data_IF_074099395728
#
_entry.id   IF_074099395728
#
_cell.length_a   1.000
_cell.length_b   1.000
_cell.length_c   1.000
_cell.angle_alpha   90.00
_cell.angle_beta   90.00
_cell.angle_gamma   90.00
#
_symmetry.space_group_name_H-M   'P 1'
#
loop_
_entity.id
_entity.type
_entity.pdbx_description
1 polymer ?
#
# COMPACT_ATOMS: atom_id res chain seq x y z
N UNK A 1 16.95 37.04 -27.73
CA UNK A 1 16.86 36.86 -25.75
C UNK A 1 15.49 37.26 -26.08
N UNK A 2 14.36 35.93 -25.93
CA UNK A 2 13.26 35.91 -25.48
C UNK A 2 13.46 35.43 -24.26
N UNK A 3 12.95 35.60 -22.89
CA UNK A 3 12.93 34.66 -21.90
C UNK A 3 11.29 34.35 -21.57
N UNK A 4 11.30 32.88 -21.53
CA UNK A 4 10.26 32.40 -21.12
C UNK A 4 9.47 32.78 -19.74
N UNK A 5 8.41 32.88 -19.17
CA UNK A 5 8.16 33.45 -18.08
C UNK A 5 8.66 32.31 -17.25
N UNK A 6 8.97 32.69 -16.38
CA UNK A 6 8.92 31.46 -14.64
C UNK A 6 7.75 31.14 -14.47
N UNK A 7 7.32 29.82 -14.72
CA UNK A 7 6.26 29.31 -13.63
C UNK A 7 5.95 29.45 -12.28
N UNK A 8 6.09 30.73 -11.90
CA UNK A 8 5.66 30.87 -10.07
C UNK A 8 4.90 29.47 -9.82
N UNK A 9 5.58 28.86 -9.34
CA UNK A 9 5.53 27.55 -8.45
C UNK A 9 5.07 28.14 -7.01
N UNK A 10 3.56 28.26 -7.53
CA UNK A 10 2.69 28.82 -5.85
C UNK A 10 2.18 27.37 -5.42
N UNK A 11 2.88 27.85 -3.94
CA UNK A 11 2.55 26.71 -2.98
C UNK A 11 1.15 26.63 -2.51
N UNK A 12 0.08 25.39 -3.55
CA UNK A 12 -1.37 25.32 -2.77
C UNK A 12 -1.45 26.07 -1.34
N UNK A 13 -2.41 27.20 -1.54
CA UNK A 13 -2.80 27.75 0.16
C UNK A 13 -3.52 26.59 -0.07
N UNK A 14 -3.49 25.67 0.71
CA UNK A 14 -4.63 25.00 1.86
C UNK A 14 -4.58 26.29 2.75
N UNK A 15 -6.38 27.25 2.84
CA UNK A 15 -7.32 27.60 3.34
C UNK A 15 -6.70 27.22 4.74
N UNK A 16 -6.61 26.04 5.32
CA UNK A 16 -6.66 25.57 6.63
C UNK A 16 -5.21 24.42 6.50
N UNK A 17 -4.23 24.88 7.78
CA UNK A 17 -3.12 23.20 7.87
C UNK A 17 -3.87 22.60 9.43
N UNK A 18 -4.14 21.29 9.13
CA UNK A 18 -4.73 20.27 10.33
C UNK A 18 -3.31 20.83 11.52
N UNK A 19 -3.77 20.69 12.82
CA UNK A 19 -3.22 20.43 13.48
C UNK A 19 -2.27 18.96 13.84
N UNK A 20 -1.18 18.71 14.08
CA UNK A 20 -0.44 17.32 13.96
C UNK A 20 -0.73 16.61 15.48
N UNK A 21 -1.08 15.57 15.27
CA UNK A 21 -1.49 14.11 16.34
C UNK A 21 -1.23 14.76 17.77
N UNK A 22 0.48 15.45 17.82
CA UNK A 22 1.31 15.46 19.23
C UNK A 22 0.62 17.34 19.79
N UNK A 23 -0.08 17.49 19.09
CA UNK A 23 -0.47 19.18 19.54
C UNK A 23 -2.09 19.28 19.89
N UNK A 24 -2.69 18.13 19.83
CA UNK A 24 -3.95 17.40 20.12
C UNK A 24 -4.39 16.38 21.52
N UNK A 25 -4.43 17.52 22.60
CA UNK A 25 -4.82 16.26 23.63
C UNK A 25 -6.66 15.99 23.89
N UNK A 26 -6.84 14.94 24.21
CA UNK A 26 -8.28 14.41 23.81
C UNK A 26 -9.06 13.40 24.79
N UNK A 27 -9.99 13.83 25.89
CA UNK A 27 -10.38 13.27 26.67
C UNK A 27 -11.82 13.19 26.78
N UNK A 28 -12.62 12.26 27.38
CA UNK A 28 -13.86 12.12 27.58
C UNK A 28 -14.10 11.09 26.67
N UNK A 29 -15.40 11.08 26.00
CA UNK A 29 -15.68 9.58 24.72
C UNK A 29 -14.88 8.94 24.27
N UNK A 30 -14.04 10.29 23.49
CA UNK A 30 -12.83 9.35 22.12
C UNK A 30 -11.49 9.65 23.18
N UNK A 31 -11.20 10.14 24.26
CA UNK A 31 -9.95 9.79 25.27
C UNK A 31 -10.34 8.19 25.51
N UNK A 32 -11.76 7.86 26.22
CA UNK A 32 -11.82 6.55 26.64
C UNK A 32 -11.39 5.68 25.82
N UNK A 33 -11.36 5.92 24.01
CA UNK A 33 -11.26 5.15 23.23
C UNK A 33 -9.76 5.29 22.63
N UNK A 34 -9.13 6.18 23.12
CA UNK A 34 -7.59 6.12 22.12
C UNK A 34 -6.77 5.33 23.16
N UNK A 35 -7.52 5.26 24.80
CA UNK A 35 -6.76 4.73 26.21
C UNK A 35 -6.46 3.44 25.91
N UNK A 36 -8.35 3.02 25.36
CA UNK A 36 -8.32 1.72 24.72
C UNK A 36 -7.47 0.95 23.98
N UNK A 37 -6.94 2.00 22.63
CA UNK A 37 -6.24 1.71 21.85
C UNK A 37 -4.43 1.48 22.22
N UNK A 38 -4.02 2.43 22.74
CA UNK A 38 -3.01 2.88 23.26
C UNK A 38 -2.88 1.34 24.34
N UNK A 39 -3.64 1.23 25.31
CA UNK A 39 -3.53 0.31 26.49
C UNK A 39 -3.71 -0.99 25.81
N UNK A 40 -4.63 -1.58 25.26
CA UNK A 40 -4.86 -3.08 24.37
C UNK A 40 -4.84 -3.16 23.22
N UNK A 41 -5.41 -2.11 21.89
CA UNK A 41 -5.47 -2.77 20.66
C UNK A 41 -4.23 -2.83 20.04
N UNK A 42 -3.83 -1.68 20.05
CA UNK A 42 -2.18 -1.70 19.74
C UNK A 42 -1.26 -3.40 20.08
N UNK A 43 -1.38 -3.12 20.80
CA UNK A 43 -0.86 -4.96 21.44
C UNK A 43 -1.34 -6.26 20.50
N UNK A 44 -2.63 -6.30 20.62
CA UNK A 44 -3.75 -7.12 20.16
C UNK A 44 -3.31 -7.46 18.65
N UNK A 45 -3.06 -6.34 18.36
CA UNK A 45 -3.42 -6.32 16.37
C UNK A 45 -1.97 -6.98 16.10
N UNK A 46 -0.35 -6.68 16.86
CA UNK A 46 0.36 -7.26 16.95
C UNK A 46 0.70 -8.93 16.82
N UNK A 47 -0.03 -9.26 18.17
CA UNK A 47 -0.50 -10.81 18.41
C UNK A 47 -1.31 -11.38 17.39
N UNK A 48 -2.16 -10.56 17.30
CA UNK A 48 -2.90 -11.46 15.73
C UNK A 48 -2.04 -11.46 14.65
N UNK A 49 -1.25 -10.58 14.29
CA UNK A 49 -0.04 -10.65 13.40
C UNK A 49 0.83 -12.06 13.39
N UNK A 50 0.84 -12.06 14.54
CA UNK A 50 1.68 -13.13 15.29
C UNK A 50 0.94 -14.49 15.01
N UNK A 51 -0.02 -14.62 15.63
CA UNK A 51 -1.02 -15.93 15.58
C UNK A 51 -1.17 -16.49 14.36
N UNK A 52 -1.40 -15.67 13.33
CA UNK A 52 -1.46 -15.59 11.80
C UNK A 52 -0.57 -15.94 11.29
N UNK A 53 0.28 -16.04 11.65
CA UNK A 53 1.70 -16.52 11.06
C UNK A 53 2.56 -15.63 10.17
N UNK A 54 2.02 -14.54 10.20
CA UNK A 54 2.30 -13.30 9.27
C UNK A 54 3.74 -12.87 9.39
N UNK A 55 4.18 -12.85 10.14
CA UNK A 55 5.67 -13.10 10.54
C UNK A 55 6.85 -13.63 9.48
N UNK A 56 5.90 -14.85 9.86
CA UNK A 56 6.59 -16.24 8.91
C UNK A 56 7.05 -15.59 7.39
N UNK A 57 5.90 -15.23 7.19
CA UNK A 57 5.88 -14.72 5.61
C UNK A 57 7.35 -13.49 5.72
N UNK A 58 7.72 -12.41 6.36
CA UNK A 58 8.64 -11.62 6.44
C UNK A 58 9.56 -11.94 6.37
N UNK A 59 10.03 -12.78 7.35
CA UNK A 59 11.34 -13.19 7.79
C UNK A 59 12.27 -14.21 6.92
N UNK A 60 13.21 -13.54 6.17
CA UNK A 60 14.10 -14.26 5.42
C UNK A 60 14.87 -15.21 5.91
N UNK A 61 15.06 -15.10 6.96
CA UNK A 61 16.10 -16.49 7.74
C UNK A 61 15.51 -17.58 7.89
N UNK A 62 13.60 -17.49 7.78
CA UNK A 62 13.40 -19.04 8.10
C UNK A 62 12.80 -19.31 6.30
N UNK A 63 12.12 -20.62 6.38
CA UNK A 63 11.83 -21.36 5.09
C UNK A 63 10.70 -20.38 5.09
N UNK A 64 10.07 -20.61 4.06
CA UNK A 64 8.66 -19.73 3.63
C UNK A 64 7.14 -20.32 4.10
N UNK A 65 6.97 -19.84 4.68
CA UNK A 65 5.69 -20.63 5.20
C UNK A 65 4.75 -21.26 3.82
N UNK A 66 4.83 -20.84 2.62
CA UNK A 66 4.34 -21.35 1.69
C UNK A 66 2.51 -20.63 1.64
N UNK A 67 1.64 -21.17 0.73
CA UNK A 67 0.23 -21.03 0.82
C UNK A 67 -0.49 -20.96 2.04
N UNK A 68 -0.70 -20.39 3.21
CA UNK A 68 -1.41 -20.92 4.73
C UNK A 68 -2.50 -20.79 4.37
N UNK A 69 -3.13 -19.46 3.74
CA UNK A 69 -4.53 -19.37 3.72
C UNK A 69 -4.61 -19.31 1.90
N UNK A 70 -5.29 -20.83 1.81
CA UNK A 70 -5.56 -21.34 0.59
C UNK A 70 -6.71 -20.53 -0.17
N UNK A 71 -6.39 -20.32 -1.49
CA UNK A 71 -6.79 -19.99 -2.85
C UNK A 71 -8.16 -20.14 -2.36
N UNK A 72 -9.32 -19.15 -2.74
CA UNK A 72 -10.75 -19.30 -2.93
C UNK A 72 -11.58 -18.60 -3.96
N UNK A 73 -12.29 -19.14 -4.65
CA UNK A 73 -13.20 -18.55 -5.58
C UNK A 73 -13.91 -17.31 -4.79
N UNK A 74 -13.93 -15.92 -5.32
CA UNK A 74 -14.71 -14.95 -4.94
C UNK A 74 -16.49 -15.22 -5.26
N UNK A 75 -16.41 -15.59 -6.17
CA UNK A 75 -17.72 -16.49 -6.73
C UNK A 75 -18.19 -17.89 -5.50
N UNK A 76 -19.80 -17.84 -4.80
CA UNK A 76 -19.93 -19.04 -4.89
C UNK A 76 -20.29 -20.05 -5.79
N UNK A 77 -20.77 -19.78 -7.02
CA UNK A 77 -20.90 -20.64 -8.04
C UNK A 77 -19.75 -21.13 -8.70
N UNK A 78 -18.16 -20.94 -8.19
CA UNK A 78 -17.00 -21.31 -8.56
C UNK A 78 -16.21 -21.76 -7.95
N UNK A 79 -16.81 -21.84 -6.57
CA UNK A 79 -16.08 -22.38 -5.24
C UNK A 79 -15.59 -23.86 -5.63
N UNK A 80 -16.37 -24.71 -6.26
CA UNK A 80 -15.78 -26.37 -6.49
C UNK A 80 -14.86 -26.58 -7.13
N UNK A 81 -13.73 -26.31 -6.70
CA UNK A 81 -12.53 -26.78 -7.63
C UNK A 81 -11.23 -26.77 -6.60
N UNK A 82 -11.42 -27.95 -5.63
CA UNK A 82 -9.98 -28.19 -4.84
C UNK A 82 -8.82 -28.60 -5.59
N UNK A 83 -7.69 -27.74 -5.06
CA UNK A 83 -6.23 -27.93 -5.63
C UNK A 83 -6.57 -26.48 -6.55
N UNK A 84 -6.98 -25.21 -6.17
CA UNK A 84 -6.60 -24.15 -6.77
C UNK A 84 -4.97 -23.60 -7.26
N UNK A 85 -4.73 -23.72 -8.59
CA UNK A 85 -3.30 -22.74 -8.71
C UNK A 85 -4.47 -21.64 -9.23
N UNK A 86 -3.47 -20.31 -8.99
CA UNK A 86 -3.90 -18.81 -9.25
C UNK A 86 -4.32 -18.32 -10.43
N UNK A 87 -5.85 -18.73 -10.76
CA UNK A 87 -6.12 -18.48 -12.00
C UNK A 87 -6.54 -16.82 -12.12
N UNK A 88 -6.58 -16.19 -11.64
CA UNK A 88 -6.98 -14.54 -11.30
C UNK A 88 -8.14 -14.18 -11.90
N UNK A 89 -9.32 -15.32 -11.03
CA UNK A 89 -9.81 -15.83 -10.45
C UNK A 89 -10.25 -15.66 -9.38
N UNK A 90 -9.05 -16.43 -8.46
CA UNK A 90 -9.03 -16.94 -7.49
C UNK A 90 -8.10 -15.82 -6.40
N UNK A 91 -8.67 -15.43 -4.75
CA UNK A 91 -8.16 -14.87 -4.14
C UNK A 91 -7.53 -15.39 -2.97
N UNK A 92 -6.67 -14.89 -2.34
CA UNK A 92 -6.23 -15.40 -0.66
C UNK A 92 -5.82 -14.09 -0.34
N UNK A 93 -6.23 -14.03 1.29
CA UNK A 93 -5.91 -12.35 1.77
C UNK A 93 -4.27 -12.69 1.92
N UNK A 94 -3.71 -13.69 1.85
CA UNK A 94 -2.27 -13.47 2.28
C UNK A 94 -1.27 -13.00 1.09
N UNK A 95 -1.99 -12.63 0.21
CA UNK A 95 -1.65 -11.60 -0.72
C UNK A 95 -1.67 -9.99 -0.32
N UNK A 96 -1.78 -9.78 0.38
CA UNK A 96 -1.97 -8.47 1.37
C UNK A 96 -1.72 -8.33 2.47
N UNK A 97 -0.88 -9.06 3.37
CA UNK A 97 -0.54 -9.14 4.69
C UNK A 97 0.61 -8.14 5.35
N UNK A 98 0.96 -7.77 3.77
CA UNK A 98 2.01 -6.25 4.39
C UNK A 98 1.57 -5.48 4.72
N UNK A 99 0.22 -5.20 4.05
CA UNK A 99 -0.97 -3.74 4.92
C UNK A 99 -1.00 -4.39 6.33
N UNK A 100 -1.65 -5.48 6.74
CA UNK A 100 -1.83 -5.77 8.18
C UNK A 100 -0.78 -5.22 9.25
N UNK A 101 0.35 -5.92 8.69
CA UNK A 101 1.64 -5.00 9.41
C UNK A 101 2.09 -3.68 9.34
N UNK A 102 1.96 -3.05 8.09
CA UNK A 102 1.84 -1.81 8.13
C UNK A 102 0.83 -1.08 9.03
N UNK A 103 -0.54 -1.20 9.10
CA UNK A 103 -1.62 -0.78 9.44
C UNK A 103 -1.51 -0.76 11.21
N UNK A 104 -0.96 -2.37 11.37
CA UNK A 104 -0.05 -2.52 12.90
C UNK A 104 0.86 -1.62 13.13
N UNK A 105 1.93 -1.40 12.64
CA UNK A 105 2.73 -0.21 12.60
C UNK A 105 2.17 1.14 12.56
N UNK A 106 1.89 2.01 12.32
CA UNK A 106 1.08 2.96 12.09
C UNK A 106 0.11 2.94 13.17
N UNK A 107 -0.45 1.70 13.84
CA UNK A 107 -1.80 1.96 15.02
C UNK A 107 -0.66 2.09 16.35
N UNK A 108 0.53 1.49 16.09
CA UNK A 108 1.23 1.53 17.39
C UNK A 108 2.56 3.16 17.35
N UNK A 109 2.36 3.60 16.00
CA UNK A 109 2.99 4.57 15.88
C UNK A 109 2.47 5.75 16.52
N UNK A 110 0.61 5.87 16.45
CA UNK A 110 -0.03 6.53 17.30
C UNK A 110 -0.51 6.54 18.38
N UNK A 111 -0.56 5.42 19.16
CA UNK A 111 -0.48 5.44 20.11
C UNK A 111 0.63 5.26 21.35
N UNK A 112 2.17 5.76 20.82
CA UNK A 112 3.03 6.32 21.63
C UNK A 112 2.69 7.59 22.23
N UNK A 113 1.92 8.46 20.99
CA UNK A 113 1.39 10.40 21.64
C UNK A 113 0.63 10.03 22.62
N UNK A 114 -0.07 8.76 22.99
CA UNK A 114 -0.94 9.16 24.28
C UNK A 114 -0.37 8.05 25.45
N UNK A 115 0.63 6.68 24.83
CA UNK A 115 1.08 6.69 26.19
C UNK A 115 2.46 5.69 25.70
N UNK A 116 3.60 6.29 25.72
CA UNK A 116 4.88 5.45 25.80
C UNK A 116 4.36 3.79 26.22
N UNK A 117 4.97 2.96 25.25
CA UNK A 117 5.18 1.47 25.13
C UNK A 117 6.61 1.00 24.97
N UNK A 118 7.01 0.45 25.66
CA UNK A 118 9.10 0.31 24.57
C UNK A 118 8.93 -0.70 24.73
N UNK A 119 8.09 -2.24 25.12
CA UNK A 119 7.45 -3.08 24.68
C UNK A 119 7.07 -3.45 23.23
N UNK A 120 6.34 -2.44 23.50
CA UNK A 120 5.30 -2.64 21.84
C UNK A 120 6.31 -1.94 20.92
N UNK A 121 7.23 -0.55 20.95
CA UNK A 121 8.16 -0.32 20.34
C UNK A 121 9.46 -1.45 20.17
N UNK A 122 9.32 -1.95 21.11
CA UNK A 122 10.95 -3.41 20.40
C UNK A 122 10.57 -4.34 19.42
N UNK A 123 9.11 -4.76 20.09
CA UNK A 123 8.27 -5.43 18.72
C UNK A 123 7.86 -4.84 17.33
N UNK A 124 7.71 -3.79 17.07
CA UNK A 124 7.46 -3.03 15.89
C UNK A 124 8.70 -2.49 15.73
N UNK A 125 10.17 -2.62 16.23
CA UNK A 125 11.77 -2.63 15.63
C UNK A 125 11.85 -3.68 15.13
N UNK A 126 11.61 -4.68 15.83
CA UNK A 126 11.70 -6.32 14.91
C UNK A 126 11.24 -6.95 13.70
N UNK A 127 10.24 -6.24 13.52
CA UNK A 127 9.13 -6.65 12.53
C UNK A 127 9.91 -5.28 11.79
N UNK A 128 10.24 -4.29 11.88
CA UNK A 128 10.92 -3.54 10.80
C UNK A 128 12.18 -4.16 10.26
N UNK A 129 13.15 -4.62 11.21
CA UNK A 129 14.61 -5.16 10.94
C UNK A 129 14.17 -6.83 10.03
N UNK A 130 13.38 -7.25 10.40
CA UNK A 130 12.52 -8.13 9.17
C UNK A 130 12.00 -8.02 7.83
N UNK A 131 11.95 -6.64 7.52
CA UNK A 131 11.34 -5.86 6.46
C UNK A 131 13.00 -5.52 6.10
N UNK A 132 13.70 -5.25 6.75
CA UNK A 132 15.49 -4.18 6.04
C UNK A 132 16.10 -5.73 5.61
N UNK A 133 15.86 -6.36 6.40
CA UNK A 133 16.40 -8.42 5.53
C UNK A 133 15.69 -8.10 4.54
N UNK A 134 14.62 -8.28 4.48
CA UNK A 134 13.79 -9.02 3.80
C UNK A 134 14.21 -7.92 1.75
N UNK A 135 13.84 -6.56 2.11
CA UNK A 135 14.31 -5.50 1.20
C UNK A 135 15.45 -5.89 0.15
N UNK A 136 15.23 -6.40 -1.03
CA UNK A 136 16.20 -6.58 -2.14
C UNK A 136 17.17 -5.70 -2.18
N UNK A 137 18.21 -5.55 -3.05
CA UNK A 137 19.25 -4.31 -3.14
C UNK A 137 18.76 -3.37 -4.06
N UNK A 138 17.89 -3.79 -5.73
CA UNK A 138 17.18 -2.63 -6.00
C UNK A 138 16.20 -1.96 -5.27
N UNK A 139 15.49 -2.23 -3.89
CA UNK A 139 14.69 -1.95 -3.45
C UNK A 139 13.36 -2.34 -3.13
N UNK A 140 13.22 -3.50 -4.06
CA UNK A 140 11.75 -3.89 -4.13
C UNK A 140 11.36 -4.73 -2.94
N UNK A 141 10.19 -4.65 -1.96
CA UNK A 141 9.73 -5.10 -1.02
C UNK A 141 8.46 -5.27 -1.29
N UNK A 142 8.32 -6.90 -1.39
CA UNK A 142 6.80 -7.52 -1.57
C UNK A 142 6.87 -8.76 -0.61
N UNK A 143 6.57 -9.07 0.86
CA UNK A 143 6.43 -10.49 0.96
C UNK A 143 5.83 -11.27 -0.03
N UNK A 144 4.98 -11.33 -0.37
CA UNK A 144 4.06 -12.15 -1.64
C UNK A 144 4.78 -12.57 -2.62
N UNK A 145 5.15 -11.80 -3.28
CA UNK A 145 6.40 -12.05 -4.67
C UNK A 145 7.91 -11.92 -4.63
N UNK A 146 7.86 -12.16 -3.16
CA UNK A 146 9.26 -12.53 -3.04
C UNK A 146 9.80 -14.32 -1.90
N UNK A 147 8.69 -14.49 -1.35
CA UNK A 147 8.21 -15.48 -0.30
C UNK A 147 7.10 -16.11 -0.57
N UNK A 148 6.12 -16.07 -1.19
CA UNK A 148 5.26 -17.18 -1.53
C UNK A 148 5.21 -17.07 -2.89
N UNK A 149 4.99 -16.47 -4.05
CA UNK A 149 4.92 -16.49 -5.61
C UNK A 149 6.62 -15.90 -6.36
N UNK A 150 7.72 -15.97 -5.90
CA UNK A 150 9.10 -15.91 -6.31
C UNK A 150 8.59 -15.90 -7.72
N UNK A 151 9.38 -14.19 -8.68
CA UNK A 151 9.70 -14.28 -10.44
C UNK A 151 8.78 -13.62 -10.39
N UNK A 152 7.56 -13.24 -10.06
CA UNK A 152 5.63 -12.56 -10.83
C UNK A 152 5.75 -11.46 -10.15
N UNK A 153 6.66 -10.64 -10.27
CA UNK A 153 6.90 -9.21 -9.35
C UNK A 153 6.44 -8.63 -10.68
N UNK A 154 5.22 -7.47 -10.52
CA UNK A 154 4.60 -6.46 -11.44
C UNK A 154 3.87 -7.16 -12.28
N UNK A 155 3.47 -8.24 -12.22
CA UNK A 155 2.60 -9.11 -13.58
C UNK A 155 1.39 -9.17 -12.89
N UNK A 156 0.76 -8.86 -11.81
CA UNK A 156 -0.78 -8.36 -11.48
C UNK A 156 -0.97 -7.23 -10.73
N UNK A 157 -0.58 -6.48 -10.76
CA UNK A 157 -1.31 -5.02 -9.76
C UNK A 157 -2.51 -4.83 -9.99
N UNK A 158 -3.57 -5.59 -11.13
CA UNK A 158 -5.12 -5.69 -11.22
C UNK A 158 -4.94 -5.90 -9.39
N UNK A 159 -4.72 -7.43 -9.12
CA UNK A 159 -5.46 -8.54 -8.46
C UNK A 159 -4.53 -8.47 -7.00
N UNK A 160 -2.92 -8.50 -7.18
CA UNK A 160 -2.35 -8.82 -6.18
C UNK A 160 -1.64 -7.85 -5.00
N UNK A 161 -2.20 -6.44 -5.27
CA UNK A 161 -1.99 -5.85 -4.22
C UNK A 161 -0.52 -5.41 -3.89
N UNK A 162 0.54 -5.58 -4.69
CA UNK A 162 1.79 -4.85 -4.22
C UNK A 162 1.85 -3.60 -4.09
N UNK A 163 1.14 -2.99 -4.50
CA UNK A 163 1.02 -0.83 -4.61
C UNK A 163 0.01 -0.53 -3.31
N UNK A 164 -0.67 -1.35 -2.92
CA UNK A 164 -1.17 -1.33 -2.52
C UNK A 164 -0.67 -1.42 -0.48
N UNK A 165 0.03 -2.81 -0.26
CA UNK A 165 0.52 -3.27 0.79
C UNK A 165 1.91 -1.78 0.76
N UNK A 166 2.65 -1.29 -0.95
CA UNK A 166 3.32 -0.38 -0.32
C UNK A 166 2.74 0.29 0.27
N UNK A 167 1.77 1.29 -0.20
CA UNK A 167 1.23 2.72 0.42
C UNK A 167 0.92 2.24 2.02
N UNK A 168 0.51 1.31 2.49
CA UNK A 168 0.00 1.29 3.97
C UNK A 168 1.05 1.00 4.58
N UNK A 169 2.26 0.15 3.97
CA UNK A 169 4.31 0.60 4.43
C UNK A 169 4.82 1.94 4.99
N UNK A 170 4.41 2.43 3.86
CA UNK A 170 4.80 3.73 3.64
C UNK A 170 4.12 4.69 4.20
N UNK A 171 2.71 4.06 4.97
CA UNK A 171 1.67 4.82 5.93
C UNK A 171 2.19 4.70 7.12
N UNK A 172 2.14 3.58 7.65
CA UNK A 172 3.32 3.43 8.96
C UNK A 172 4.60 3.52 9.02
N UNK A 173 5.47 3.64 8.20
CA UNK A 173 6.85 4.61 8.13
C UNK A 173 6.41 6.03 8.27
N UNK A 174 5.97 6.32 7.95
CA UNK A 174 5.65 8.18 7.68
C UNK A 174 5.18 8.39 9.39
N UNK A 175 4.11 7.52 9.84
CA UNK A 175 3.74 7.53 11.36
C UNK A 175 4.85 6.98 12.26
N UNK A 176 5.21 6.34 12.05
CA UNK A 176 6.66 5.63 12.64
C UNK A 176 7.55 6.45 12.86
N UNK A 177 8.25 7.22 12.02
CA UNK A 177 8.86 8.04 11.95
C UNK A 177 8.73 9.81 12.91
N UNK A 178 7.75 9.76 12.54
CA UNK A 178 7.15 11.22 13.41
C UNK A 178 6.51 10.80 15.12
N UNK A 179 6.41 9.57 15.40
CA UNK A 179 6.04 9.89 16.74
C UNK A 179 7.51 8.82 17.39
N UNK A 180 8.54 8.74 16.90
CA UNK A 180 9.48 7.97 17.60
C UNK A 180 10.95 8.78 17.08
N UNK A 181 11.28 9.30 15.89
CA UNK A 181 12.48 9.87 14.96
C UNK A 181 13.55 8.65 14.21
N UNK A 182 12.50 7.38 14.64
CA UNK A 182 13.41 6.51 13.73
C UNK A 182 13.54 6.35 12.38
N UNK A 183 14.21 6.70 11.56
CA UNK A 183 14.60 6.36 10.44
C UNK A 183 14.62 5.09 9.44
N UNK A 184 14.29 3.98 9.84
CA UNK A 184 14.65 2.55 9.21
C UNK A 184 13.66 2.29 8.44
N UNK A 185 12.35 2.39 8.97
CA UNK A 185 11.12 1.60 7.80
C UNK A 185 11.22 2.62 6.76
N UNK A 186 11.49 4.14 7.36
CA UNK A 186 11.13 5.33 6.25
C UNK A 186 11.98 5.07 5.29
N UNK A 187 13.32 4.87 5.49
CA UNK A 187 14.30 5.00 4.43
C UNK A 187 14.04 3.60 3.81
N UNK A 188 13.75 2.15 3.90
CA UNK A 188 13.44 1.43 3.63
C UNK A 188 12.26 1.50 2.46
N UNK A 189 11.20 2.28 2.89
CA UNK A 189 10.16 2.92 1.94
C UNK A 189 10.77 3.78 0.67
N UNK A 190 11.45 5.12 1.13
CA UNK A 190 11.91 5.46 0.31
C UNK A 190 12.65 4.68 -0.89
N UNK A 191 13.17 3.48 -0.44
CA UNK A 191 14.26 2.83 -1.45
C UNK A 191 13.43 2.15 -2.36
N UNK A 192 12.11 1.24 -1.49
CA UNK A 192 11.21 0.99 -2.33
C UNK A 192 10.17 1.43 -3.17
N UNK A 193 9.97 3.22 -2.86
CA UNK A 193 9.16 4.11 -3.92
C UNK A 193 9.84 4.49 -4.67
N UNK A 194 11.55 4.74 -4.59
CA UNK A 194 12.56 4.88 -5.96
C UNK A 194 12.60 3.71 -7.04
N UNK A 195 12.46 2.60 -6.04
CA UNK A 195 12.69 1.37 -7.13
C UNK A 195 10.99 1.25 -8.06
N UNK A 196 9.68 1.75 -7.36
CA UNK A 196 8.15 1.80 -8.31
C UNK A 196 8.50 2.94 -9.34
N UNK A 197 9.19 3.53 -8.94
CA UNK A 197 9.44 5.05 -9.69
C UNK A 197 10.15 4.22 -11.10
N UNK A 198 11.41 3.64 -11.01
CA UNK A 198 11.97 2.95 -11.73
C UNK A 198 11.45 2.03 -12.58
N UNK A 199 10.12 1.24 -12.26
CA UNK A 199 9.61 0.17 -12.96
C UNK A 199 8.04 1.18 -13.52
N UNK A 200 7.60 1.79 -12.97
CA UNK A 200 6.34 2.41 -13.28
C UNK A 200 6.31 3.49 -13.57
N UNK A 201 5.68 4.38 -14.79
CA UNK A 201 5.74 5.75 -15.25
C UNK A 201 5.49 5.79 -16.92
N UNK A 202 5.42 7.34 -17.16
CA UNK A 202 4.91 7.37 -18.45
C UNK A 202 6.12 7.14 -19.70
N UNK A 203 7.80 7.09 -19.28
CA UNK A 203 8.35 6.82 -19.92
C UNK A 203 8.60 5.67 -20.89
N UNK A 204 9.69 5.88 -21.88
CA UNK A 204 9.73 4.47 -22.44
C UNK A 204 10.51 3.72 -21.90
N UNK A 205 10.31 2.27 -22.20
CA UNK A 205 10.51 0.95 -21.32
C UNK A 205 10.00 0.82 -20.01
N UNK A 206 9.42 1.76 -19.36
CA UNK A 206 8.25 1.57 -18.39
C UNK A 206 7.03 0.66 -18.19
N UNK A 207 6.56 0.49 -17.18
CA UNK A 207 5.27 -0.18 -17.57
C UNK A 207 4.32 0.47 -17.13
N UNK A 208 3.32 0.95 -17.80
CA UNK A 208 2.05 2.00 -18.10
C UNK A 208 1.18 1.72 -16.70
N UNK A 209 1.71 0.88 -15.20
CA UNK A 209 0.89 0.41 -14.34
C UNK A 209 0.49 1.72 -13.10
N UNK A 210 -0.72 1.16 -12.75
CA UNK A 210 -1.29 1.64 -11.47
C UNK A 210 -2.00 0.63 -11.00
N UNK A 211 -2.30 0.60 -9.77
CA UNK A 211 -3.02 -0.60 -8.63
C UNK A 211 -4.39 -1.01 -9.29
N UNK A 212 -4.76 -1.85 -8.60
CA UNK A 212 -6.08 -2.40 -8.82
C UNK A 212 -7.02 -1.87 -7.85
N UNK A 213 -6.48 -1.44 -6.57
CA UNK A 213 -6.85 -0.73 -5.26
C UNK A 213 -5.81 0.32 -4.87
N UNK A 214 -6.26 1.38 -4.89
CA UNK A 214 -6.05 2.56 -4.64
C UNK A 214 -5.62 2.74 -3.39
N UNK A 215 -4.05 3.76 -2.76
CA UNK A 215 -3.92 3.28 -1.62
C UNK A 215 -2.31 4.02 -1.61
N UNK A 216 -1.89 3.27 -2.93
CA UNK A 216 0.13 4.06 -2.61
C UNK A 216 -0.03 5.70 -2.98
N UNK A 217 -1.27 6.36 -3.49
CA UNK A 217 -1.27 7.73 -4.11
C UNK A 217 -1.46 8.72 -3.13
N UNK A 218 -2.38 8.24 -2.01
CA UNK A 218 -1.70 9.29 -0.76
C UNK A 218 -1.05 8.71 0.02
N UNK A 219 -0.31 7.74 0.12
CA UNK A 219 0.76 7.39 0.92
C UNK A 219 1.91 7.76 0.21
N UNK A 220 2.21 8.50 -0.71
CA UNK A 220 3.46 8.81 -1.25
C UNK A 220 3.08 10.40 -1.34
N UNK A 221 1.54 11.06 -1.12
CA UNK A 221 1.84 12.27 -0.79
C UNK A 221 2.35 13.08 0.51
N UNK A 222 2.18 11.56 1.95
CA UNK A 222 2.66 11.82 3.26
C UNK A 222 4.46 11.31 2.79
N UNK A 223 4.60 10.63 2.20
CA UNK A 223 6.03 10.33 2.05
C UNK A 223 6.91 11.77 1.46
N UNK A 224 6.13 12.41 -0.07
CA UNK A 224 6.79 13.52 -0.22
C UNK A 224 6.89 14.41 0.49
N UNK A 225 5.94 14.48 1.60
CA UNK A 225 6.03 15.52 2.12
C UNK A 225 6.48 15.36 3.73
N UNK A 226 7.43 14.27 4.31
CA UNK A 226 7.96 14.44 5.28
C UNK A 226 9.19 13.84 4.88
N UNK A 227 9.71 13.81 3.54
CA UNK A 227 10.99 13.87 3.58
C UNK A 227 11.80 15.02 2.58
N UNK A 228 10.62 15.80 2.02
CA UNK A 228 10.58 16.79 0.95
C UNK A 228 10.97 16.45 -0.68
N UNK A 229 11.25 15.39 -0.47
CA UNK A 229 11.11 14.51 -1.88
C UNK A 229 10.15 14.90 -3.55
N UNK A 230 10.23 15.64 -4.11
CA UNK A 230 9.67 16.33 -5.41
C UNK A 230 8.91 15.02 -5.43
N UNK A 231 10.17 13.98 -6.40
CA UNK A 231 9.77 12.57 -6.85
C UNK A 231 8.38 11.79 -7.00
N UNK A 232 8.25 12.00 -5.47
CA UNK A 232 7.23 11.15 -4.37
C UNK A 232 6.08 11.59 -4.96
N UNK A 233 5.78 13.18 -5.34
CA UNK A 233 4.79 13.61 -5.23
C UNK A 233 4.47 13.57 -7.04
N UNK A 234 5.55 13.53 -7.48
CA UNK A 234 5.80 12.80 -9.32
C UNK A 234 4.65 11.49 -9.68
N UNK A 235 5.32 10.96 -9.18
CA UNK A 235 4.74 9.58 -8.83
C UNK A 235 3.07 9.59 -8.33
N UNK A 236 2.97 9.72 -7.25
CA UNK A 236 1.61 10.20 -6.95
C UNK A 236 0.50 10.61 -8.18
N UNK A 237 1.21 11.32 -8.64
CA UNK A 237 0.64 12.35 -9.57
C UNK A 237 0.26 11.60 -11.02
N UNK A 238 1.50 10.87 -11.38
CA UNK A 238 1.59 9.66 -12.59
C UNK A 238 0.22 8.72 -12.39
N UNK A 239 0.31 8.12 -10.82
CA UNK A 239 -0.84 7.15 -10.92
C UNK A 239 -2.65 7.15 -10.86
N UNK A 240 -2.83 8.86 -10.25
CA UNK A 240 -3.58 9.62 -10.55
C UNK A 240 -4.01 9.52 -12.12
N UNK A 241 -3.41 10.15 -12.74
CA UNK A 241 -3.26 10.39 -14.31
C UNK A 241 -3.40 9.59 -15.35
N UNK A 242 -2.67 8.23 -14.75
CA UNK A 242 -2.53 7.00 -15.47
C UNK A 242 -3.92 6.23 -15.26
N UNK A 243 -4.38 6.41 -14.33
CA UNK A 243 -5.65 5.08 -13.80
C UNK A 243 -6.81 6.07 -15.14
N UNK A 244 -7.57 4.54 -15.80
CA UNK A 244 -8.45 4.75 -16.73
C UNK A 244 -7.85 5.06 -18.27
N UNK A 245 -6.93 5.33 -18.26
CA UNK A 245 -6.86 5.81 -19.52
C UNK A 245 -6.26 4.73 -20.33
N UNK A 246 -6.17 4.95 -22.26
CA UNK A 246 -6.50 4.09 -23.02
C UNK A 246 -5.68 3.95 -23.99
N UNK A 247 -5.05 2.45 -24.26
CA UNK A 247 -5.22 1.36 -24.32
C UNK A 247 -5.71 1.01 -22.73
N UNK A 248 -6.07 0.60 -22.54
CA UNK A 248 -6.27 -0.10 -20.65
C UNK A 248 -5.18 -1.16 -19.76
N UNK A 249 -4.44 -0.38 -19.28
CA UNK A 249 -3.73 -1.32 -18.34
C UNK A 249 -3.94 -2.56 -17.95
N UNK A 250 -4.78 -2.94 -17.52
CA UNK A 250 -5.59 -4.03 -16.84
C UNK A 250 -5.47 -5.35 -18.03
N UNK A 251 -5.49 -4.59 -18.95
CA UNK A 251 -5.82 -5.68 -20.28
C UNK A 251 -4.85 -5.74 -21.02
N UNK A 252 -4.18 -5.06 -20.95
CA UNK A 252 -2.44 -5.66 -21.48
C UNK A 252 -1.50 -6.25 -20.56
N UNK A 253 -1.72 -5.81 -19.04
CA UNK A 253 -0.98 -7.26 -18.33
C UNK A 253 -1.69 -8.38 -18.21
N UNK A 254 -3.16 -8.21 -18.00
CA UNK A 254 -3.95 -9.92 -18.34
C UNK A 254 -3.17 -10.18 -19.67
N UNK A 255 -3.13 -9.74 -20.71
CA UNK A 255 -2.70 -10.43 -21.74
C UNK A 255 -1.22 -10.95 -21.71
N UNK A 256 -0.55 -9.94 -21.75
CA UNK A 256 1.15 -10.46 -20.91
C UNK A 256 1.18 -11.40 -19.77
N UNK A 257 0.05 -12.03 -19.03
CA UNK A 257 0.04 -13.27 -18.32
C UNK A 257 -0.85 -14.03 -19.15
N UNK A 258 -0.61 -13.94 -20.40
CA UNK A 258 -1.61 -15.11 -20.97
C UNK A 258 -3.07 -15.15 -20.27
N UNK A 259 -3.49 -14.66 -19.78
CA UNK A 259 -5.19 -14.21 -19.46
C UNK A 259 -5.94 -13.32 -20.26
N UNK A 260 -7.44 -13.97 -20.68
CA UNK A 260 -8.18 -13.05 -20.95
C UNK A 260 -8.94 -11.86 -20.23
N UNK A 261 -8.52 -10.90 -21.00
CA UNK A 261 -9.58 -9.20 -20.30
C UNK A 261 -10.48 -9.34 -19.56
N UNK A 262 -11.26 -10.47 -21.17
CA UNK A 262 -12.80 -10.51 -20.86
C UNK A 262 -12.88 -11.54 -19.58
N UNK A 263 -12.34 -12.07 -18.63
CA UNK A 263 -12.48 -13.47 -17.72
C UNK A 263 -12.61 -12.87 -16.87
N UNK A 264 -12.40 -10.84 -16.54
CA UNK A 264 -12.65 -10.32 -15.36
C UNK A 264 -13.43 -10.41 -14.61
N UNK A 265 -13.93 -10.79 -13.20
CA UNK A 265 -14.78 -10.93 -12.54
C UNK A 265 -15.73 -10.21 -12.50
N UNK A 266 -15.37 -9.15 -12.33
CA UNK A 266 -16.23 -7.54 -12.03
C UNK A 266 -16.65 -7.50 -12.98
N UNK A 267 -16.36 -8.06 -14.47
CA UNK A 267 -16.73 -7.45 -15.45
C UNK A 267 -17.32 -5.86 -16.07
N UNK A 268 -17.00 -4.43 -15.20
CA UNK A 268 -16.39 -3.58 -15.15
C UNK A 268 -15.49 -3.26 -14.60
N UNK A 269 -14.60 -2.34 -14.88
CA UNK A 269 -13.67 -1.28 -14.34
C UNK A 269 -13.95 -0.38 -13.39
N UNK A 270 -15.16 0.06 -13.37
CA UNK A 270 -16.30 0.68 -12.28
C UNK A 270 -15.74 0.12 -11.03
N UNK A 271 -15.33 -1.30 -10.73
CA UNK A 271 -15.06 -1.76 -9.40
C UNK A 271 -13.49 -1.24 -8.53
N UNK A 272 -12.84 -0.89 -9.47
CA UNK A 272 -11.65 -0.57 -9.46
C UNK A 272 -10.92 1.35 -9.58
N UNK A 273 -12.09 1.80 -10.35
CA UNK A 273 -12.46 3.22 -9.94
C UNK A 273 -11.24 4.04 -11.62
N UNK A 274 -11.35 2.61 -12.81
CA UNK A 274 -10.11 2.70 -13.62
C UNK A 274 -10.90 2.72 -15.30
N UNK A 275 -12.83 2.56 -15.25
CA UNK A 275 -13.65 2.49 -16.68
C UNK A 275 -13.48 3.84 -17.30
N UNK A 276 -12.91 4.90 -16.94
CA UNK A 276 -12.43 6.11 -17.50
C UNK A 276 -11.44 7.44 -16.73
N UNK A 277 -10.46 7.94 -17.48
CA UNK A 277 -9.97 8.88 -16.43
C UNK A 277 -10.07 9.10 -15.06
N UNK A 278 -9.73 9.22 -14.29
CA UNK A 278 -10.04 9.66 -12.70
C UNK A 278 -10.78 11.63 -12.76
N UNK A 279 -10.47 12.51 -13.70
CA UNK A 279 -10.48 13.43 -13.98
C UNK A 279 -12.13 13.79 -14.31
N UNK A 280 -12.37 12.85 -15.64
CA UNK A 280 -13.57 12.64 -16.10
C UNK A 280 -14.76 11.64 -15.08
N UNK A 281 -14.39 11.28 -14.30
CA UNK A 281 -15.48 10.45 -13.47
C UNK A 281 -16.48 11.64 -12.72
N UNK A 282 -17.33 11.76 -12.66
CA UNK A 282 -18.68 12.02 -12.28
C UNK A 282 -19.53 11.81 -10.99
N UNK A 283 -19.50 10.39 -10.94
CA UNK A 283 -20.24 9.34 -10.30
C UNK A 283 -19.20 9.01 -9.08
N UNK A 284 -19.31 7.91 -7.93
CA UNK A 284 -19.00 7.41 -7.09
C UNK A 284 -19.54 6.21 -7.36
N UNK A 285 -18.38 4.76 -7.75
CA UNK A 285 -18.81 3.81 -8.08
C UNK A 285 -17.81 2.93 -7.77
N UNK A 286 -18.67 1.53 -7.89
CA UNK A 286 -17.79 0.34 -7.46
C UNK A 286 -17.29 0.12 -5.90
N UNK A 287 -16.41 -0.33 -5.94
CA UNK A 287 -15.53 -0.96 -4.21
C UNK A 287 -15.39 0.66 -3.27
N UNK A 288 -16.42 0.55 -2.47
CA UNK A 288 -16.06 2.00 -1.70
C UNK A 288 -14.82 2.39 -1.27
N UNK A 289 -14.23 1.31 -0.28
CA UNK A 289 -12.49 2.16 0.29
C UNK A 289 -11.88 2.34 -1.08
N UNK A 290 -11.58 1.17 -2.30
CA UNK A 290 -11.20 1.91 -3.32
C UNK A 290 -10.73 3.46 -3.96
N UNK A 291 -12.49 3.44 -4.15
CA UNK A 291 -13.36 4.74 -4.71
C UNK A 291 -12.80 6.07 -2.56
N UNK A 292 -13.07 5.80 -1.69
CA UNK A 292 -12.51 6.60 -0.64
C UNK A 292 -11.21 6.81 -0.64
N UNK A 293 -9.79 6.00 -0.93
CA UNK A 293 -8.40 5.78 -0.76
C UNK A 293 -8.01 6.33 -1.67
N UNK A 294 -8.38 6.64 -3.32
CA UNK A 294 -8.63 7.49 -4.42
C UNK A 294 -9.02 9.01 -4.39
N UNK A 295 -10.07 9.05 -3.15
CA UNK A 295 -10.13 10.32 -3.38
C UNK A 295 -10.04 11.19 -1.95
N UNK A 296 -8.97 10.63 -1.27
CA UNK A 296 -7.93 11.21 -0.12
C UNK A 296 -7.12 12.04 -0.70
#
# INVERSE_FOLDING_TARGET
MTASPSAKTGKPKLAFRPLPVPQVDVHGFWGDRADAVATRTADILYERCVEARMLEQIDPDRPSPGIVIPFHSPSPDEADRQGAEFTGSTVTTQMFWDSDLGKTIETAAYSLYRRKNPELEKKIDAVIDMYGKLQQEDGYLSSWYQRIQPGKRWTNLRDCHELYCAGHLIEGAVAYYQATGKRKLLDIMCRYADHIASVLGPEPGKKKGYCGHEEIELALVKLARVTGERKYMELAKYFIDQRGQQPHYFDEEARARGADPKAYHFKTYEYSQSHIPVREQDKVVGHAVRAMYLYS
#
